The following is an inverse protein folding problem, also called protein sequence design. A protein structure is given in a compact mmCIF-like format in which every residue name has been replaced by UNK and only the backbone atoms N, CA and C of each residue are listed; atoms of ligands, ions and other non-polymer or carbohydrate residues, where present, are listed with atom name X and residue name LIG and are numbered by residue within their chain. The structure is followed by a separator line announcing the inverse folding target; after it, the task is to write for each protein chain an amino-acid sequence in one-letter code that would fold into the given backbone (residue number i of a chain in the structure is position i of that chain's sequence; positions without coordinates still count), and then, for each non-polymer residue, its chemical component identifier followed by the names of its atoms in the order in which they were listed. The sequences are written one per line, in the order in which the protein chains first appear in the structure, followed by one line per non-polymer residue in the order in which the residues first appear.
data_IF_368688007150
#
_entry.id   IF_368688007150
#
_cell.length_a   1.000
_cell.length_b   1.000
_cell.length_c   1.000
_cell.angle_alpha   90.00
_cell.angle_beta   90.00
_cell.angle_gamma   90.00
#
_symmetry.space_group_name_H-M   'P 1'
#
loop_
_entity.id
_entity.type
_entity.pdbx_description
1 polymer ?
#
# COMPACT_ATOMS: atom_id res chain seq x y z
N UNK A 1 20.31 2.24 -7.27
CA UNK A 1 19.64 2.74 -8.51
C UNK A 1 18.55 1.93 -8.42
N UNK A 2 17.58 0.78 -8.30
CA UNK A 2 16.18 0.46 -8.39
C UNK A 2 15.04 0.90 -7.78
N UNK A 3 15.21 2.27 -7.26
CA UNK A 3 14.09 2.53 -6.60
C UNK A 3 13.02 3.14 -7.48
N UNK A 4 13.08 3.85 -8.75
CA UNK A 4 12.61 4.01 -9.45
C UNK A 4 11.43 3.45 -10.38
N UNK A 5 12.33 1.93 -10.61
CA UNK A 5 11.74 0.60 -11.17
C UNK A 5 10.72 0.20 -10.44
N UNK A 6 10.66 -0.10 -8.99
CA UNK A 6 9.95 -0.46 -8.22
C UNK A 6 8.75 0.85 -8.11
N UNK A 7 9.00 1.31 -7.78
CA UNK A 7 7.97 2.79 -8.25
C UNK A 7 6.89 2.33 -9.12
N UNK A 8 7.84 2.46 -10.36
CA UNK A 8 7.11 2.28 -11.81
C UNK A 8 6.33 1.35 -11.53
N UNK A 9 6.71 -0.02 -11.24
CA UNK A 9 6.03 -1.39 -11.05
C UNK A 9 4.98 -1.19 -10.11
N UNK A 10 5.05 -0.88 -8.90
CA UNK A 10 3.88 -0.19 -8.04
C UNK A 10 3.19 0.18 -8.47
N UNK A 11 2.91 1.41 -9.25
CA UNK A 11 2.06 2.45 -10.15
C UNK A 11 1.70 1.74 -11.23
N UNK A 12 2.18 0.85 -11.65
CA UNK A 12 1.26 -0.14 -12.88
C UNK A 12 0.24 -1.02 -12.03
N UNK A 13 0.96 -1.91 -10.85
CA UNK A 13 -0.12 -2.64 -10.64
C UNK A 13 -1.29 -2.04 -9.54
N UNK A 14 -1.14 -0.59 -8.88
CA UNK A 14 -2.14 -0.20 -8.42
C UNK A 14 -3.37 0.16 -8.65
N UNK A 15 -2.01 0.71 -10.19
CA UNK A 15 -3.82 1.41 -11.35
C UNK A 15 -4.34 0.02 -11.82
N UNK A 16 -3.92 -1.04 -12.13
CA UNK A 16 -4.60 -2.36 -12.79
C UNK A 16 -5.52 -2.48 -11.63
N UNK A 17 -5.19 -2.70 -10.56
CA UNK A 17 -6.12 -3.00 -9.53
C UNK A 17 -7.30 -2.34 -9.64
N UNK A 18 -7.02 -0.81 -9.29
CA UNK A 18 -8.05 0.06 -9.50
C UNK A 18 -8.88 0.12 -10.92
N UNK A 19 -8.37 -0.29 -11.90
CA UNK A 19 -9.27 -0.28 -13.51
C UNK A 19 -10.15 -1.33 -13.05
N UNK A 20 -9.15 -2.53 -12.83
CA UNK A 20 -10.15 -3.86 -12.43
C UNK A 20 -11.34 -3.81 -11.09
N UNK A 21 -11.36 -3.13 -10.63
CA UNK A 21 -12.38 -2.77 -9.11
C UNK A 21 -13.16 -1.72 -10.00
N UNK A 22 -12.62 -1.18 -10.76
CA UNK A 22 -13.50 0.54 -11.46
C UNK A 22 -14.43 -0.68 -12.59
N UNK A 23 -14.43 -1.46 -12.83
CA UNK A 23 -14.67 -2.58 -14.07
C UNK A 23 -15.87 -3.80 -13.43
N UNK A 24 -15.90 -3.74 -12.23
CA UNK A 24 -16.71 -4.40 -11.74
C UNK A 24 -17.50 -3.65 -10.39
N UNK A 25 -17.69 -2.35 -10.83
CA UNK A 25 -18.61 -1.62 -9.74
C UNK A 25 -17.77 -1.06 -8.88
N UNK A 26 -16.52 -0.83 -8.70
CA UNK A 26 -16.41 -1.02 -7.16
C UNK A 26 -16.36 0.87 -6.93
N UNK A 27 -16.63 1.27 -5.57
CA UNK A 27 -16.77 2.84 -5.63
C UNK A 27 -15.94 2.71 -4.41
N UNK A 28 -15.22 3.21 -4.37
CA UNK A 28 -14.15 3.93 -3.15
C UNK A 28 -15.10 5.20 -2.54
N UNK A 29 -15.24 5.31 -1.03
CA UNK A 29 -15.73 6.43 -0.75
C UNK A 29 -14.44 7.57 -0.46
N UNK A 30 -14.32 8.81 0.24
CA UNK A 30 -13.57 9.63 0.16
C UNK A 30 -12.75 9.17 1.19
N UNK A 31 -12.82 8.35 2.40
CA UNK A 31 -11.94 8.22 3.56
C UNK A 31 -11.52 7.09 3.23
N UNK A 32 -11.48 5.97 2.37
CA UNK A 32 -11.27 5.04 1.81
C UNK A 32 -10.02 5.55 0.95
N UNK A 33 -10.45 6.08 -0.12
CA UNK A 33 -9.17 6.90 -0.92
C UNK A 33 -7.86 7.40 0.12
N UNK A 34 -8.54 8.15 1.20
CA UNK A 34 -7.37 8.83 1.95
C UNK A 34 -7.00 7.97 3.00
N UNK A 35 -7.50 6.83 3.34
CA UNK A 35 -6.54 5.50 3.93
C UNK A 35 -6.12 4.90 2.69
N UNK A 36 -6.16 4.70 1.56
CA UNK A 36 -5.60 4.08 1.03
C UNK A 36 -4.53 4.55 0.08
N UNK A 37 -4.15 5.97 -0.01
CA UNK A 37 -2.74 6.87 -0.16
C UNK A 37 -2.12 6.84 1.09
N UNK A 38 -2.35 7.20 1.94
CA UNK A 38 -1.75 6.83 3.29
C UNK A 38 -1.24 5.60 3.57
N UNK A 39 -1.75 4.99 3.29
CA UNK A 39 -1.25 3.16 2.96
C UNK A 39 -0.26 2.93 2.42
N UNK A 40 -0.33 3.80 1.04
CA UNK A 40 0.87 3.73 0.63
C UNK A 40 2.11 4.04 0.37
N UNK A 41 1.65 5.67 0.80
CA UNK A 41 3.10 6.08 1.03
C UNK A 41 3.73 5.59 2.20
N UNK A 42 2.65 5.18 3.33
CA UNK A 42 4.01 4.52 5.06
C UNK A 42 4.19 3.43 4.18
N UNK A 43 3.72 2.28 3.61
CA UNK A 43 4.19 1.25 2.67
C UNK A 43 5.69 1.63 2.16
N UNK A 44 5.81 2.34 1.17
CA UNK A 44 6.92 3.23 0.85
C UNK A 44 8.01 3.73 1.85
N UNK A 45 7.40 4.08 2.11
CA UNK A 45 8.05 4.93 3.66
C UNK A 45 8.87 3.53 4.16
N UNK A 46 8.25 2.64 4.52
CA UNK A 46 9.22 1.40 5.17
C UNK A 46 10.27 1.04 4.51
N UNK A 47 10.13 0.85 3.28
CA UNK A 47 10.91 -0.14 2.20
C UNK A 47 11.65 0.71 1.97
N UNK A 48 12.11 1.86 1.78
CA UNK A 48 12.76 2.76 1.62
C UNK A 48 14.16 2.89 2.91
N UNK A 49 13.30 2.76 4.04
CA UNK A 49 13.98 2.91 5.36
C UNK A 49 14.71 1.56 5.86
N UNK A 50 14.08 0.31 4.90
CA UNK A 50 14.22 -1.03 5.16
C UNK A 50 16.31 -1.22 4.56
N UNK A 51 15.92 -0.73 3.02
CA UNK A 51 17.13 -0.27 2.57
C UNK A 51 17.87 0.26 2.83
N UNK A 52 18.15 1.79 3.64
CA UNK A 52 18.80 2.01 4.22
C UNK A 52 19.24 1.93 5.55
N UNK A 53 18.77 0.95 6.19
CA UNK A 53 18.74 0.36 7.57
C UNK A 53 20.01 -0.27 7.27
N UNK A 54 19.97 -1.37 6.01
CA UNK A 54 21.08 -2.07 5.76
C UNK A 54 22.58 -1.18 4.96
N UNK A 55 22.15 -0.28 4.47
CA UNK A 55 23.05 0.74 3.94
C UNK A 55 24.12 1.15 5.15
N UNK A 56 23.50 1.70 6.20
CA UNK A 56 23.73 2.30 7.22
C UNK A 56 24.42 1.05 8.61
N UNK A 57 24.59 -0.15 8.01
CA UNK A 57 24.71 -1.34 8.69
C UNK A 57 24.28 -1.14 9.89
N UNK A 58 22.86 -1.08 10.21
CA UNK A 58 21.48 -1.11 11.22
C UNK A 58 20.88 -1.82 11.36
N UNK A 59 20.89 -3.12 10.80
CA UNK A 59 20.22 -4.40 10.53
C UNK A 59 18.80 -4.29 11.48
N UNK A 60 18.96 -4.07 13.00
CA UNK A 60 17.81 -4.04 13.91
C UNK A 60 16.69 -2.57 13.07
N UNK A 61 17.19 -2.21 13.00
CA UNK A 61 16.04 -0.88 12.31
C UNK A 61 15.43 -1.09 11.42
N UNK A 62 15.25 -2.28 10.57
CA UNK A 62 14.53 -2.61 9.74
C UNK A 62 13.72 -3.57 10.06
N UNK A 63 13.51 -4.01 11.26
CA UNK A 63 12.52 -5.05 11.74
C UNK A 63 11.74 -3.64 12.24
N UNK A 64 11.98 -2.50 13.01
CA UNK A 64 11.42 -2.25 13.55
C UNK A 64 10.63 -1.32 12.59
N UNK A 65 10.83 -0.82 11.36
CA UNK A 65 10.17 -0.63 10.17
C UNK A 65 8.94 -1.25 10.08
N UNK A 66 9.51 -2.52 9.91
CA UNK A 66 8.29 -3.45 9.24
C UNK A 66 7.47 -3.62 10.87
N UNK A 67 7.70 -3.49 11.88
CA UNK A 67 6.96 -3.42 12.78
C UNK A 67 6.08 -2.06 12.79
N UNK A 68 6.84 -1.04 13.14
CA UNK A 68 5.95 0.13 13.80
C UNK A 68 5.64 1.13 12.49
N UNK A 69 5.71 1.22 10.90
CA UNK A 69 5.90 1.65 9.68
C UNK A 69 4.66 0.46 8.78
N UNK A 70 5.52 -0.66 9.04
CA UNK A 70 5.22 -1.60 7.82
C UNK A 70 4.03 -2.39 8.08
N UNK A 71 3.42 -2.69 9.13
CA UNK A 71 2.48 -3.02 9.96
C UNK A 71 1.42 -2.24 9.51
N UNK A 72 1.53 -1.07 10.35
CA UNK A 72 0.12 -0.26 10.17
C UNK A 72 -0.07 0.30 8.75
N UNK A 73 1.14 -0.23 7.39
CA UNK A 73 0.61 0.36 6.32
C UNK A 73 0.00 -0.36 5.96
N UNK A 74 -0.15 -2.08 6.30
CA UNK A 74 -0.95 -2.70 5.68
C UNK A 74 -2.21 -3.02 5.91
N UNK A 75 -2.33 -2.61 7.18
CA UNK A 75 -3.70 -1.74 8.14
C UNK A 75 -4.32 -1.48 7.08
N UNK A 76 -3.52 0.03 6.81
CA UNK A 76 -4.51 1.29 5.74
C UNK A 76 -4.92 0.80 4.82
N UNK A 77 -3.96 -0.11 4.04
CA UNK A 77 -4.14 -0.96 2.99
C UNK A 77 -5.56 -1.66 2.88
N UNK A 78 -5.46 -2.27 3.96
CA UNK A 78 -6.74 -3.28 4.12
C UNK A 78 -8.22 -2.62 4.04
N UNK A 79 -7.89 -2.19 5.01
CA UNK A 79 -9.55 -1.39 5.45
C UNK A 79 -10.06 -1.30 4.04
N UNK A 80 -9.77 0.22 3.67
CA UNK A 80 -10.78 0.42 2.22
C UNK A 80 -10.57 -0.66 1.03
N UNK A 81 -9.60 -1.84 1.07
CA UNK A 81 -9.94 -2.85 0.13
C UNK A 81 -10.90 -3.60 0.23
N UNK A 82 -11.03 -3.93 1.62
CA UNK A 82 -12.34 -4.91 2.09
C UNK A 82 -13.58 -4.41 2.33
N UNK A 83 -13.59 -2.74 2.87
CA UNK A 83 -14.52 -1.84 2.65
C UNK A 83 -15.16 -2.10 1.29
N UNK A 84 -14.33 -1.97 0.46
CA UNK A 84 -14.75 -1.73 -0.87
C UNK A 84 -15.53 -3.09 -1.74
N UNK A 85 -14.79 -4.53 -1.61
CA UNK A 85 -15.00 -5.67 -2.05
C UNK A 85 -16.31 -5.65 -1.74
N UNK A 86 -16.75 -5.95 0.14
CA UNK A 86 -17.77 -6.25 0.16
C UNK A 86 -19.23 -5.28 0.12
N UNK A 87 -18.82 -3.98 -0.49
CA UNK A 87 -19.76 -3.67 -1.07
C UNK A 87 -19.96 -4.19 -2.59
N UNK A 88 -18.81 -4.23 -3.32
CA UNK A 88 -19.27 -4.95 -4.38
C UNK A 88 -19.91 -6.45 -4.48
N UNK A 89 -19.69 -7.00 -3.49
CA UNK A 89 -19.90 -8.23 -3.56
C UNK A 89 -21.67 -8.38 -3.09
N UNK A 90 -22.11 -7.37 -2.75
CA UNK A 90 -23.63 -7.08 -2.60
C UNK A 90 -24.54 -6.92 -3.54
N UNK A 91 -23.85 -6.67 -4.67
CA UNK A 91 -24.80 -5.96 -5.91
C UNK A 91 -24.79 -6.95 -7.04
N UNK A 92 -23.98 -8.00 -6.78
CA UNK A 92 -24.30 -9.54 -7.57
C UNK A 92 -25.52 -10.29 -7.72
#
# INVERSE_FOLDING_TARGET
MFWPIVMVILTIVVGALLMWGKNKGLSFKMYEWLLFIAGIALFIFTLENIQGSFQENVPKAALMFVLVTGIPSIILLAIPAIGTFRRGSGRS
#
